data_IF_273368992936
#
_entry.id   IF_273368992936
#
_cell.length_a   1.000
_cell.length_b   1.000
_cell.length_c   1.000
_cell.angle_alpha   90.00
_cell.angle_beta   90.00
_cell.angle_gamma   90.00
#
_symmetry.space_group_name_H-M   'P 1'
#
loop_
_entity.id
_entity.type
_entity.pdbx_description
1 polymer ?
#
# COMPACT_ATOMS: atom_id res chain seq x y z
N UNK A 1 -12.03 64.52 -34.30
CA UNK A 1 -12.81 64.49 -32.52
C UNK A 1 -12.45 62.99 -32.20
N UNK A 2 -11.69 63.16 -31.28
CA UNK A 2 -11.20 62.19 -30.80
C UNK A 2 -11.82 61.62 -29.59
N UNK A 3 -11.80 60.38 -29.61
CA UNK A 3 -13.20 59.27 -28.91
C UNK A 3 -11.83 59.02 -27.62
N UNK A 4 -12.24 59.88 -25.98
CA UNK A 4 -11.81 58.53 -24.69
C UNK A 4 -12.65 57.23 -24.78
N UNK A 5 -12.36 56.30 -24.15
CA UNK A 5 -10.36 55.89 -23.64
C UNK A 5 -11.02 54.55 -22.28
N UNK A 6 -11.01 53.41 -23.47
CA UNK A 6 -10.78 52.51 -22.57
C UNK A 6 -9.80 52.25 -21.04
N UNK A 7 -10.36 51.55 -20.05
CA UNK A 7 -9.73 51.35 -19.18
C UNK A 7 -8.76 50.16 -19.14
N UNK A 8 -7.66 50.00 -18.50
CA UNK A 8 -6.67 49.56 -18.86
C UNK A 8 -6.64 47.74 -17.88
N UNK A 9 -5.82 47.16 -18.67
CA UNK A 9 -5.71 45.87 -17.48
C UNK A 9 -4.49 46.44 -16.57
N UNK A 10 -4.72 45.51 -15.18
CA UNK A 10 -3.55 45.25 -14.45
C UNK A 10 -2.88 44.24 -14.64
N UNK A 11 -1.29 44.19 -14.74
CA UNK A 11 -0.29 43.23 -15.20
C UNK A 11 -0.33 42.29 -13.60
N UNK A 12 -0.44 41.40 -13.91
CA UNK A 12 0.27 40.28 -13.17
C UNK A 12 1.04 40.17 -11.28
N UNK A 13 0.95 40.04 -10.92
CA UNK A 13 1.60 39.19 -9.80
C UNK A 13 1.44 37.89 -9.71
N UNK A 14 2.44 37.12 -9.40
CA UNK A 14 2.85 36.05 -9.99
C UNK A 14 2.83 35.08 -8.44
N UNK A 15 2.13 33.87 -8.40
CA UNK A 15 1.90 32.92 -7.30
C UNK A 15 2.70 31.57 -7.88
N UNK A 16 3.54 31.16 -7.10
CA UNK A 16 4.63 29.81 -7.70
C UNK A 16 3.77 28.70 -7.50
N UNK A 17 2.96 27.83 -9.24
CA UNK A 17 2.19 26.95 -8.78
C UNK A 17 2.71 26.10 -8.33
N UNK A 18 2.38 25.15 -6.62
CA UNK A 18 2.36 23.90 -6.44
C UNK A 18 1.45 23.45 -6.04
N UNK A 19 1.06 22.77 -6.92
CA UNK A 19 0.46 21.94 -7.43
C UNK A 19 0.83 20.19 -7.43
N UNK A 20 1.32 19.82 -5.86
CA UNK A 20 1.49 18.70 -5.82
C UNK A 20 -0.39 17.74 -5.29
N UNK A 21 -1.25 18.00 -6.74
CA UNK A 21 -2.28 16.93 -6.70
C UNK A 21 -2.48 16.07 -7.93
N UNK A 22 -1.26 15.17 -7.76
CA UNK A 22 -1.37 13.93 -8.58
C UNK A 22 -0.89 12.71 -7.58
N UNK A 23 -1.49 12.69 -6.36
CA UNK A 23 -0.90 11.82 -5.21
C UNK A 23 -1.46 10.24 -5.38
N UNK A 24 -2.13 9.52 -6.06
CA UNK A 24 -2.52 8.01 -5.72
C UNK A 24 -2.25 7.56 -7.06
N UNK A 25 -2.04 8.29 -8.29
CA UNK A 25 -2.02 7.36 -9.23
C UNK A 25 -0.64 6.47 -9.89
N UNK A 26 0.54 7.70 -9.42
CA UNK A 26 2.06 7.33 -9.75
C UNK A 26 2.81 5.92 -8.86
N UNK A 27 1.88 6.21 -7.26
CA UNK A 27 2.73 5.32 -6.43
C UNK A 27 2.95 3.53 -7.38
N UNK A 28 2.08 3.30 -7.50
CA UNK A 28 2.53 1.60 -8.24
C UNK A 28 3.59 1.63 -9.06
N UNK A 29 3.59 2.89 -10.23
CA UNK A 29 4.50 2.81 -11.25
C UNK A 29 5.70 3.11 -10.83
N UNK A 30 5.74 4.23 -9.67
CA UNK A 30 6.98 5.03 -8.83
C UNK A 30 7.39 3.83 -8.49
N UNK A 31 7.25 2.84 -7.43
CA UNK A 31 7.57 1.85 -6.52
C UNK A 31 8.11 0.43 -6.77
N UNK A 32 7.19 0.20 -8.60
CA UNK A 32 7.94 -1.05 -9.90
C UNK A 32 9.31 0.20 -10.17
N UNK A 33 9.46 1.18 -10.45
CA UNK A 33 11.03 2.08 -11.16
C UNK A 33 11.53 1.74 -9.95
N UNK A 34 11.15 1.99 -9.10
CA UNK A 34 12.59 1.69 -8.08
C UNK A 34 13.00 0.12 -7.59
N UNK A 35 12.21 -0.36 -7.44
CA UNK A 35 12.34 -2.07 -7.70
C UNK A 35 13.33 -2.29 -8.84
N UNK A 36 13.06 -1.75 -10.15
CA UNK A 36 13.26 -2.51 -11.48
C UNK A 36 14.83 -1.64 -11.01
N UNK A 37 15.32 -0.50 -10.46
CA UNK A 37 16.64 0.26 -10.46
C UNK A 37 17.49 -0.80 -9.88
N UNK A 38 16.82 -1.65 -9.10
CA UNK A 38 17.53 -2.83 -7.81
C UNK A 38 17.33 -3.90 -8.54
N UNK A 39 16.63 -4.27 -9.75
CA UNK A 39 16.73 -5.40 -9.70
C UNK A 39 16.11 -6.06 -8.97
N UNK A 40 14.98 -5.35 -7.77
CA UNK A 40 14.21 -6.33 -7.25
C UNK A 40 13.00 -6.46 -7.45
N UNK A 41 12.37 -7.63 -6.97
CA UNK A 41 11.30 -8.17 -7.12
C UNK A 41 10.25 -8.24 -5.71
N UNK A 42 8.69 -8.13 -6.07
CA UNK A 42 7.49 -7.83 -5.31
C UNK A 42 6.81 -8.42 -5.06
N UNK A 43 6.25 -9.34 -4.01
CA UNK A 43 4.90 -10.30 -3.80
C UNK A 43 3.98 -9.67 -2.55
N UNK A 44 2.83 -9.90 -2.63
CA UNK A 44 1.70 -9.20 -2.03
C UNK A 44 0.84 -10.28 -1.34
N UNK A 45 0.73 -10.27 -0.30
CA UNK A 45 -0.51 -10.95 0.89
C UNK A 45 -1.42 -9.62 0.86
N UNK A 46 -2.60 -9.94 0.91
CA UNK A 46 -3.87 -9.27 0.73
C UNK A 46 -5.26 -9.60 1.65
N UNK A 47 -6.01 -9.32 2.80
CA UNK A 47 -6.81 -9.76 3.70
C UNK A 47 -8.11 -8.69 2.44
N UNK A 48 -7.91 -7.23 3.77
CA UNK A 48 -9.19 -6.41 3.21
C UNK A 48 -9.01 -5.93 2.39
N UNK A 49 -8.06 -5.50 1.18
CA UNK A 49 -8.15 -5.24 0.15
C UNK A 49 -8.19 -6.04 -0.90
N UNK A 50 -8.22 -7.50 -1.07
CA UNK A 50 -8.88 -8.62 -1.68
C UNK A 50 -9.15 -8.38 -3.28
N UNK A 51 -7.44 -8.09 -3.30
CA UNK A 51 -6.56 -7.81 -4.55
C UNK A 51 -6.04 -6.58 -5.19
N UNK A 52 -6.93 -5.39 -4.52
CA UNK A 52 -6.33 -4.19 -4.78
C UNK A 52 -5.30 -3.71 -5.10
N UNK A 53 -4.13 -4.39 -4.41
CA UNK A 53 -2.91 -3.93 -3.96
C UNK A 53 -2.24 -4.19 -5.79
N UNK A 54 -2.26 -5.83 -5.88
CA UNK A 54 -1.84 -6.72 -6.88
C UNK A 54 -2.21 -5.88 -8.32
N UNK A 55 -3.43 -5.72 -8.23
CA UNK A 55 -4.48 -5.19 -9.64
C UNK A 55 -3.87 -3.96 -9.80
N UNK A 56 -3.38 -2.96 -8.62
CA UNK A 56 -2.66 -1.43 -9.17
C UNK A 56 -1.74 -1.87 -9.59
N UNK A 57 -0.83 -2.84 -8.96
CA UNK A 57 0.64 -3.33 -9.56
C UNK A 57 0.50 -3.64 -11.12
N UNK A 58 -0.22 -4.47 -11.42
CA UNK A 58 -0.40 -4.66 -12.78
C UNK A 58 -0.79 -4.07 -13.33
N UNK A 59 -1.41 -3.39 -13.23
CA UNK A 59 -2.04 -2.53 -14.48
C UNK A 59 -0.98 -1.49 -15.10
N UNK A 60 0.29 -1.43 -13.84
CA UNK A 60 0.81 -0.89 -14.54
C UNK A 60 2.21 -1.22 -15.76
N UNK A 61 2.10 -0.70 -17.00
CA UNK A 61 3.20 -1.58 -18.23
C UNK A 61 4.50 -1.88 -17.73
N UNK A 62 5.01 -3.11 -17.80
CA UNK A 62 6.22 -3.90 -17.80
C UNK A 62 6.07 -4.32 -15.96
N UNK A 63 4.66 -4.48 -15.44
CA UNK A 63 5.13 -5.04 -14.19
C UNK A 63 5.23 -6.28 -13.85
N UNK A 64 5.31 -7.16 -14.83
CA UNK A 64 6.32 -8.50 -14.85
C UNK A 64 7.17 -8.37 -14.36
N UNK A 65 8.07 -7.64 -14.54
CA UNK A 65 9.42 -7.55 -14.62
C UNK A 65 9.90 -7.84 -13.06
N UNK A 66 9.09 -6.73 -12.36
CA UNK A 66 9.37 -6.87 -10.51
C UNK A 66 8.21 -7.74 -9.86
N UNK A 67 6.65 -7.89 -10.14
CA UNK A 67 5.69 -8.29 -9.60
C UNK A 67 6.13 -9.86 -9.55
N UNK A 68 5.96 -11.26 -8.60
CA UNK A 68 6.01 -12.32 -8.73
C UNK A 68 4.47 -12.67 -8.65
N UNK A 69 3.38 -12.03 -8.00
CA UNK A 69 2.62 -12.46 -7.80
C UNK A 69 1.95 -11.67 -6.32
N UNK A 70 0.93 -12.40 -6.08
CA UNK A 70 -0.24 -12.09 -4.85
C UNK A 70 -0.92 -13.16 -4.45
N UNK A 71 -1.35 -13.12 -2.83
CA UNK A 71 -2.08 -13.93 -1.80
C UNK A 71 -3.28 -13.39 -1.26
N UNK A 72 -4.58 -13.85 -1.49
CA UNK A 72 -5.41 -13.14 -1.25
C UNK A 72 -5.96 -14.18 0.35
N UNK A 73 -5.65 -13.64 1.15
CA UNK A 73 -5.74 -14.40 2.57
C UNK A 73 -6.84 -13.93 3.34
N UNK A 74 -8.15 -13.97 2.51
CA UNK A 74 -9.06 -13.33 2.98
C UNK A 74 -9.61 -13.87 4.87
N UNK A 75 -9.54 -15.54 4.62
CA UNK A 75 -10.13 -16.42 5.84
C UNK A 75 -8.93 -16.57 6.71
N UNK A 76 -9.19 -16.52 8.13
CA UNK A 76 -7.92 -16.19 8.81
C UNK A 76 -7.24 -17.48 8.93
N UNK A 77 -7.78 -18.52 8.74
CA UNK A 77 -6.79 -19.95 8.35
C UNK A 77 -5.85 -19.74 7.34
N UNK A 78 -6.43 -19.09 6.12
CA UNK A 78 -5.61 -19.16 4.91
C UNK A 78 -4.33 -18.56 5.23
N UNK A 79 -3.96 -17.13 6.41
CA UNK A 79 -3.20 -16.57 6.43
C UNK A 79 -2.29 -17.95 7.11
N UNK A 80 -2.48 -18.69 7.70
CA UNK A 80 -1.54 -19.83 8.65
C UNK A 80 -1.58 -20.75 7.11
N UNK A 81 -2.29 -21.48 6.62
CA UNK A 81 -1.71 -22.60 5.55
C UNK A 81 -1.33 -21.95 4.30
N UNK A 82 -1.31 -20.56 3.83
CA UNK A 82 -1.09 -20.34 2.52
C UNK A 82 0.53 -18.95 2.53
N UNK A 83 0.46 -18.31 4.31
CA UNK A 83 1.51 -17.27 4.64
C UNK A 83 2.18 -17.49 5.27
N UNK A 84 1.95 -18.83 6.09
CA UNK A 84 3.23 -19.14 7.26
C UNK A 84 2.88 -18.22 8.37
N UNK A 85 1.93 -17.63 8.63
CA UNK A 85 1.83 -16.76 9.77
C UNK A 85 1.23 -17.84 10.83
N UNK A 86 2.18 -17.61 12.02
CA UNK A 86 1.80 -18.78 13.30
C UNK A 86 -0.16 -18.76 13.63
N UNK A 87 -0.33 -19.78 13.94
CA UNK A 87 -1.53 -20.17 14.19
C UNK A 87 -1.50 -19.72 15.73
N UNK A 88 -0.90 -19.81 16.53
CA UNK A 88 -0.93 -19.43 18.24
C UNK A 88 -0.81 -17.73 17.82
N UNK A 89 -0.38 -17.15 17.06
CA UNK A 89 -0.58 -15.42 16.94
C UNK A 89 -1.56 -15.40 16.58
N UNK A 90 -2.34 -16.00 15.49
CA UNK A 90 -3.43 -15.84 14.95
C UNK A 90 -4.40 -15.91 16.58
N UNK A 91 -4.67 -16.95 16.84
CA UNK A 91 -5.36 -17.29 18.37
C UNK A 91 -5.26 -16.10 19.45
N UNK A 92 -4.21 -15.80 19.51
CA UNK A 92 -4.07 -14.58 20.69
C UNK A 92 -3.86 -13.52 20.57
N UNK A 93 -4.20 -12.87 19.24
CA UNK A 93 -4.24 -11.40 18.69
C UNK A 93 -5.00 -11.44 17.68
N UNK A 94 -5.88 -12.54 17.30
CA UNK A 94 -6.75 -12.08 15.95
C UNK A 94 -6.33 -11.49 14.86
N UNK A 95 -7.07 -11.65 13.66
CA UNK A 95 -6.40 -11.53 12.30
C UNK A 95 -5.94 -10.14 11.73
N UNK A 96 -6.43 -9.35 12.62
CA UNK A 96 -6.16 -7.70 12.53
C UNK A 96 -5.35 -6.90 13.48
N UNK A 97 -3.66 -7.31 13.48
CA UNK A 97 -3.07 -6.90 14.70
C UNK A 97 -1.64 -6.93 13.78
N UNK A 98 -0.66 -5.79 14.47
CA UNK A 98 0.27 -5.66 13.44
C UNK A 98 1.12 -6.64 13.15
N UNK A 99 1.50 -7.67 14.31
CA UNK A 99 2.59 -8.53 14.19
C UNK A 99 2.47 -9.58 13.13
N UNK A 100 0.65 -9.94 12.95
CA UNK A 100 -0.13 -10.69 11.74
C UNK A 100 0.08 -10.03 10.57
N UNK A 101 0.03 -8.62 10.90
CA UNK A 101 0.51 -7.97 9.56
C UNK A 101 2.10 -8.26 8.93
N UNK A 102 2.88 -7.82 9.45
CA UNK A 102 4.72 -8.47 9.57
C UNK A 102 4.71 -10.15 9.22
N UNK A 103 4.10 -11.26 10.05
CA UNK A 103 4.24 -12.10 9.25
C UNK A 103 3.50 -12.29 7.91
N UNK A 104 2.55 -11.61 7.68
CA UNK A 104 2.06 -11.97 6.27
C UNK A 104 3.18 -11.66 5.19
N UNK A 105 3.82 -10.34 5.21
CA UNK A 105 4.15 -9.72 4.77
C UNK A 105 5.28 -10.49 4.23
N UNK A 106 6.22 -11.27 5.51
CA UNK A 106 7.61 -12.21 5.48
C UNK A 106 6.99 -13.27 4.74
N UNK A 107 5.57 -13.52 4.84
CA UNK A 107 5.02 -15.20 4.38
C UNK A 107 4.82 -14.90 2.93
N UNK A 108 4.62 -13.75 2.23
CA UNK A 108 4.28 -13.40 0.75
C UNK A 108 5.66 -13.15 0.07
N UNK A 109 7.03 -12.64 1.02
CA UNK A 109 8.02 -12.78 0.03
C UNK A 109 8.79 -14.26 0.21
N UNK A 110 8.34 -15.01 1.27
CA UNK A 110 9.26 -16.31 1.28
C UNK A 110 8.33 -17.33 0.39
N UNK A 111 7.13 -17.11 0.08
CA UNK A 111 6.45 -17.83 -0.48
C UNK A 111 6.32 -18.36 -2.31
N UNK A 112 6.69 -16.53 -2.33
CA UNK A 112 6.90 -16.30 -3.67
C UNK A 112 7.73 -16.25 -4.14
N UNK A 113 8.81 -16.52 -3.32
CA UNK A 113 10.50 -16.10 -3.72
C UNK A 113 10.30 -14.71 -4.36
N UNK A 114 10.51 -13.70 -3.83
CA UNK A 114 10.37 -12.39 -3.84
C UNK A 114 11.54 -11.48 -2.80
N UNK A 115 11.98 -10.25 -3.31
CA UNK A 115 12.90 -10.00 -2.39
C UNK A 115 12.17 -8.80 -1.26
N UNK A 116 11.10 -8.49 -1.91
CA UNK A 116 9.81 -7.21 -1.24
C UNK A 116 8.63 -7.86 -0.77
N UNK A 117 8.25 -7.94 0.28
CA UNK A 117 6.76 -8.75 0.59
C UNK A 117 6.33 -7.62 1.38
N UNK A 118 4.56 -7.71 0.53
CA UNK A 118 3.49 -6.54 1.04
C UNK A 118 2.69 -7.19 1.79
N UNK A 119 2.05 -6.75 3.06
CA UNK A 119 0.58 -7.11 3.39
C UNK A 119 -0.33 -6.05 3.67
N UNK A 120 -1.64 -6.45 3.70
CA UNK A 120 -2.67 -5.74 4.46
C UNK A 120 -3.77 -6.70 5.30
N UNK A 121 -3.78 -5.92 6.13
CA UNK A 121 -4.85 -6.55 7.27
C UNK A 121 -6.14 -5.76 7.71
N UNK A 122 -6.53 -5.71 7.96
CA UNK A 122 -7.66 -4.68 8.72
C UNK A 122 -9.39 -4.95 8.57
N UNK A 123 -10.05 -3.78 9.08
CA UNK A 123 -11.44 -4.11 9.15
C UNK A 123 -11.93 -3.06 8.20
N UNK A 124 -12.56 -3.47 7.20
CA UNK A 124 -13.14 -2.17 5.89
C UNK A 124 -14.03 -1.87 6.64
N UNK A 125 -14.63 -2.47 7.46
CA UNK A 125 -16.38 -2.09 7.77
C UNK A 125 -17.60 -2.79 6.75
N UNK A 126 -18.59 -2.49 6.58
CA UNK A 126 -18.97 -1.28 7.80
C UNK A 126 -19.06 -1.80 9.11
N UNK A 127 -19.54 -3.36 9.51
CA UNK A 127 -19.31 -3.46 10.93
C UNK A 127 -18.07 -3.61 11.53
N UNK A 128 -17.63 -3.81 12.80
CA UNK A 128 -16.28 -4.02 13.75
C UNK A 128 -15.93 -6.00 13.59
N UNK A 129 -14.70 -5.98 13.91
CA UNK A 129 -14.36 -7.41 13.37
C UNK A 129 -13.45 -8.20 15.01
N UNK A 130 -13.96 -8.69 15.16
CA UNK A 130 -12.14 -9.38 16.18
C UNK A 130 -12.09 -8.11 17.44
N UNK A 131 -13.42 -7.27 17.94
CA UNK A 131 -12.80 -6.60 18.89
C UNK A 131 -12.42 -5.27 18.28
N UNK A 132 -11.62 -4.88 17.11
CA UNK A 132 -11.55 -3.65 16.25
C UNK A 132 -12.55 -2.98 15.45
N UNK A 133 -12.71 -1.60 15.72
CA UNK A 133 -13.44 -0.84 14.95
C UNK A 133 -13.50 -0.82 13.26
N UNK A 134 -14.66 -0.05 12.71
CA UNK A 134 -14.19 -0.14 11.16
C UNK A 134 -13.06 1.17 10.83
N UNK A 135 -12.55 0.81 9.43
CA UNK A 135 -11.26 1.93 9.72
C UNK A 135 -9.72 1.33 10.29
N UNK A 136 -9.88 0.13 10.97
CA UNK A 136 -8.57 0.07 11.66
C UNK A 136 -7.94 -1.03 10.77
N UNK A 137 -6.49 -0.75 10.51
CA UNK A 137 -5.83 -1.26 8.82
C UNK A 137 -4.10 -1.30 9.36
N UNK A 138 -3.53 -2.82 9.05
CA UNK A 138 -2.13 -2.83 9.30
C UNK A 138 -1.96 -3.06 8.20
N UNK A 139 -0.58 -2.19 7.62
CA UNK A 139 0.01 -2.68 6.26
C UNK A 139 1.88 -3.22 6.36
N UNK A 140 2.21 -4.07 6.35
CA UNK A 140 3.38 -4.43 6.81
C UNK A 140 4.68 -4.23 4.91
N UNK A 141 5.76 -4.25 5.37
CA UNK A 141 6.82 -4.02 4.39
C UNK A 141 7.68 -5.14 4.68
N UNK A 142 8.01 -6.25 4.19
CA UNK A 142 9.29 -7.22 4.27
C UNK A 142 10.61 -7.04 3.43
N UNK A 143 11.56 -7.06 3.72
CA UNK A 143 12.79 -7.04 3.01
C UNK A 143 13.32 -7.49 3.76
N UNK A 144 15.10 -8.24 3.10
CA UNK A 144 15.84 -9.06 3.76
C UNK A 144 16.30 -8.30 5.23
N UNK A 145 16.32 -7.02 4.87
CA UNK A 145 16.68 -6.34 6.25
C UNK A 145 16.13 -6.43 7.64
N UNK A 146 14.68 -6.39 7.45
CA UNK A 146 13.94 -6.13 8.52
C UNK A 146 12.48 -6.42 7.84
N UNK A 147 11.76 -5.85 8.62
CA UNK A 147 10.13 -5.21 8.58
C UNK A 147 10.04 -4.38 8.99
N UNK A 148 9.06 -3.11 8.26
CA UNK A 148 8.12 -2.18 8.58
C UNK A 148 6.82 -2.09 8.82
N UNK A 149 6.28 -1.87 9.82
CA UNK A 149 4.62 -2.01 9.99
C UNK A 149 4.00 -0.27 9.91
N UNK A 150 3.14 -0.20 9.17
CA UNK A 150 2.34 0.97 10.16
C UNK A 150 0.89 0.93 10.14
N UNK A 151 0.42 1.26 11.06
CA UNK A 151 -1.13 1.06 11.84
C UNK A 151 -1.68 2.57 11.54
N UNK A 152 -3.13 2.59 10.96
CA UNK A 152 -4.02 3.50 10.98
C UNK A 152 -5.55 3.35 10.88
N UNK A 153 -5.99 3.96 11.28
CA UNK A 153 -7.39 4.38 11.64
C UNK A 153 -8.26 5.35 10.36
N UNK A 154 -8.58 4.48 9.26
CA UNK A 154 -8.74 5.39 8.17
C UNK A 154 -10.39 5.58 7.57
N UNK A 155 -10.49 6.69 7.91
CA UNK A 155 -11.93 7.32 7.52
C UNK A 155 -12.97 6.62 6.03
N UNK A 156 -13.37 6.96 6.30
CA UNK A 156 -14.82 6.71 5.44
C UNK A 156 -15.82 5.31 4.83
N UNK A 157 -16.03 4.84 3.98
CA UNK A 157 -17.07 3.63 3.72
C UNK A 157 -15.94 2.31 3.26
N UNK A 158 -16.59 1.27 3.07
CA UNK A 158 -15.94 -0.22 2.83
C UNK A 158 -15.10 0.06 1.56
N UNK A 159 -15.30 1.12 0.85
CA UNK A 159 -14.50 1.10 -0.53
C UNK A 159 -13.65 2.04 -0.56
N UNK A 160 -13.75 3.25 0.70
CA UNK A 160 -12.46 3.88 0.53
C UNK A 160 -11.32 3.54 1.58
N UNK A 161 -11.82 2.93 3.21
CA UNK A 161 -11.02 2.23 3.41
C UNK A 161 -9.89 1.24 2.62
N UNK A 162 -10.56 0.45 2.03
CA UNK A 162 -10.15 -0.73 1.13
C UNK A 162 -8.63 0.10 0.24
N UNK A 163 -9.50 0.93 -0.67
CA UNK A 163 -8.60 2.31 -1.19
C UNK A 163 -7.53 2.49 -0.50
N UNK A 164 -7.78 3.36 0.76
CA UNK A 164 -6.57 4.07 1.58
C UNK A 164 -5.50 3.50 1.91
N UNK A 165 -5.71 1.84 1.86
CA UNK A 165 -5.25 0.62 2.63
C UNK A 165 -4.10 0.30 1.42
N UNK A 166 -4.71 0.24 0.64
CA UNK A 166 -3.74 -0.11 -1.00
C UNK A 166 -2.75 0.88 -0.81
N UNK A 167 -3.24 2.26 -1.40
CA UNK A 167 -2.30 3.48 -1.23
C UNK A 167 -0.96 3.71 0.04
N UNK A 168 -1.50 3.12 1.56
CA UNK A 168 -0.90 3.50 2.20
C UNK A 168 0.49 2.10 2.08
N UNK A 169 -0.03 1.09 2.17
CA UNK A 169 1.20 -0.19 1.48
C UNK A 169 1.90 0.33 0.51
N UNK A 170 1.10 0.93 -0.36
CA UNK A 170 2.44 0.78 -1.61
C UNK A 170 3.34 2.31 -1.30
N UNK A 171 2.84 3.27 -0.50
CA UNK A 171 3.84 4.44 0.10
C UNK A 171 4.59 4.01 1.02
N UNK A 172 4.12 2.74 1.77
CA UNK A 172 5.35 2.63 2.94
C UNK A 172 6.19 1.45 1.98
N UNK A 173 5.87 0.73 1.39
CA UNK A 173 6.87 0.11 0.30
C UNK A 173 7.79 0.97 0.01
N UNK A 174 7.18 1.93 -0.95
CA UNK A 174 8.27 2.69 -1.91
C UNK A 174 9.09 3.99 -0.87
N UNK A 175 8.77 3.77 0.51
CA UNK A 175 9.82 4.44 1.71
C UNK A 175 11.15 3.56 1.46
N UNK A 176 10.21 2.61 2.11
CA UNK A 176 11.34 1.31 1.95
C UNK A 176 12.52 0.91 1.34
N UNK A 177 11.89 0.55 -0.32
CA UNK A 177 13.06 0.64 -1.37
C UNK A 177 13.21 1.85 -1.94
N UNK A 178 12.57 2.71 -1.08
CA UNK A 178 13.84 4.26 -1.72
C UNK A 178 14.72 4.80 -0.62
N UNK A 179 14.89 3.73 0.38
CA UNK A 179 15.83 4.47 1.83
C UNK A 179 17.11 3.72 1.06
N UNK A 180 18.29 4.17 1.25
CA UNK A 180 19.55 4.05 0.83
C UNK A 180 20.12 2.91 1.42
N UNK A 181 19.71 2.97 3.13
CA UNK A 181 20.09 1.80 3.78
C UNK A 181 19.38 0.30 3.71
N UNK A 182 18.58 0.15 2.83
CA UNK A 182 18.32 -0.80 2.05
C UNK A 182 18.65 -1.98 1.29
N UNK A 183 20.25 -1.30 1.23
CA UNK A 183 21.07 -1.93 -0.08
C UNK A 183 21.57 -3.36 0.48
#
# INVERSE_FOLDING_TARGET
MTGPGQPGEPALAGSPAGSTADLPAALPADLLAALQTRGWSVAVAESLTGGLVTDALVAVPGASRSVRGGVVAYATDLKATLLGVDASLLAARGAVDPDVAAAMARGARYRLGADVGLATTGVAGPQGQDGERPGTVHVAVATAHGVRVASAQLPGGRAEVRAAARDLVLRLALDVVGDPESR
#
